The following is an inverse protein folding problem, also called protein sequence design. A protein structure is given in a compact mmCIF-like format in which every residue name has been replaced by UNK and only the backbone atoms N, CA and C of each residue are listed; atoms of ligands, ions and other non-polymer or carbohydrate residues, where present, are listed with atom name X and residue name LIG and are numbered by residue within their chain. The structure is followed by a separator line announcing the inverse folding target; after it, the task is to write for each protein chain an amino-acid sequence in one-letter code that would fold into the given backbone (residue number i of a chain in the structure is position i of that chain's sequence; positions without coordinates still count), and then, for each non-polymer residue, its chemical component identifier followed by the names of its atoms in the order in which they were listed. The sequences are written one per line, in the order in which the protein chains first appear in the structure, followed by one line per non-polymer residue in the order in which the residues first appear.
data_IF_094077694490
#
_entry.id   IF_094077694490
#
_cell.length_a   1.000
_cell.length_b   1.000
_cell.length_c   1.000
_cell.angle_alpha   90.00
_cell.angle_beta   90.00
_cell.angle_gamma   90.00
#
_symmetry.space_group_name_H-M   'P 1'
#
loop_
_entity.id
_entity.type
_entity.pdbx_description
1 polymer ?
#
# COMPACT_ATOMS: atom_id res chain seq x y z
N UNK A 1 -26.55 -16.95 -25.51
CA UNK A 1 -25.78 -17.53 -24.88
C UNK A 1 -26.04 -16.72 -23.58
N UNK A 2 -27.56 -16.68 -22.65
CA UNK A 2 -28.09 -15.27 -21.66
C UNK A 2 -28.01 -16.28 -20.33
N UNK A 3 -26.65 -16.03 -20.39
CA UNK A 3 -26.32 -15.79 -18.55
C UNK A 3 -27.28 -14.73 -17.76
N UNK A 4 -28.36 -15.38 -17.92
CA UNK A 4 -28.82 -14.59 -16.42
C UNK A 4 -27.85 -14.57 -15.35
N UNK A 5 -27.49 -12.96 -14.98
CA UNK A 5 -26.82 -13.34 -13.70
C UNK A 5 -27.45 -13.36 -12.58
N UNK A 6 -27.81 -14.68 -11.86
CA UNK A 6 -28.17 -14.90 -10.74
C UNK A 6 -27.77 -13.97 -9.65
N UNK A 7 -28.47 -13.52 -8.96
CA UNK A 7 -27.75 -12.81 -7.74
C UNK A 7 -27.33 -13.95 -6.55
N UNK A 8 -25.90 -14.47 -7.14
CA UNK A 8 -25.44 -15.08 -6.15
C UNK A 8 -24.58 -14.26 -4.82
N UNK A 9 -24.91 -14.92 -3.85
CA UNK A 9 -23.58 -14.74 -2.33
C UNK A 9 -22.66 -14.41 -3.08
N UNK A 10 -22.17 -14.84 -3.65
CA UNK A 10 -20.62 -15.02 -4.35
C UNK A 10 -20.25 -13.31 -4.76
N UNK A 11 -21.70 -13.25 -5.79
CA UNK A 11 -21.42 -11.94 -6.51
C UNK A 11 -21.54 -10.82 -5.44
N UNK A 12 -22.39 -10.48 -4.45
CA UNK A 12 -22.33 -9.44 -3.44
C UNK A 12 -21.45 -10.00 -2.53
N UNK A 13 -20.38 -10.80 -2.43
CA UNK A 13 -18.95 -10.31 -1.54
C UNK A 13 -18.15 -10.08 -2.60
N UNK A 14 -18.26 -10.12 -3.89
CA UNK A 14 -17.47 -10.00 -4.82
C UNK A 14 -17.68 -8.26 -5.01
N UNK A 15 -19.16 -7.65 -4.89
CA UNK A 15 -18.75 -6.21 -4.91
C UNK A 15 -18.84 -5.55 -3.50
N UNK A 16 -18.58 -6.36 -2.16
CA UNK A 16 -17.65 -5.68 -1.22
C UNK A 16 -16.63 -5.54 -0.86
N UNK A 17 -15.76 -7.03 -1.46
CA UNK A 17 -14.67 -6.91 -2.01
C UNK A 17 -13.90 -5.99 -2.21
N UNK A 18 -14.55 -5.56 -3.80
CA UNK A 18 -14.00 -4.71 -4.38
C UNK A 18 -14.03 -3.45 -4.13
N UNK A 19 -14.87 -2.63 -3.36
CA UNK A 19 -15.33 -1.64 -2.31
C UNK A 19 -14.79 -1.48 -1.74
N UNK A 20 -14.14 -1.98 -0.87
CA UNK A 20 -13.14 -2.26 0.22
C UNK A 20 -11.77 -2.34 -0.10
N UNK A 21 -11.83 -2.67 -1.19
CA UNK A 21 -10.17 -2.63 -1.80
C UNK A 21 -9.93 -1.15 -3.27
N UNK A 22 -10.97 -0.76 -2.77
CA UNK A 22 -10.82 0.84 -3.11
C UNK A 22 -10.77 1.92 -2.22
N UNK A 23 -11.67 1.38 -1.47
CA UNK A 23 -11.23 2.54 -0.25
C UNK A 23 -10.04 2.17 0.49
N UNK A 24 -9.16 1.06 0.72
CA UNK A 24 -7.90 0.85 1.63
C UNK A 24 -7.07 0.49 0.75
N UNK A 25 -7.19 0.54 -0.47
CA UNK A 25 -6.24 0.58 -1.65
C UNK A 25 -4.76 0.69 -0.97
N UNK A 26 -4.38 2.23 -0.69
CA UNK A 26 -3.28 2.58 -0.11
C UNK A 26 -2.75 1.48 0.91
N UNK A 27 -3.66 1.22 1.80
CA UNK A 27 -3.11 0.35 3.26
C UNK A 27 -2.66 -1.04 2.61
N UNK A 28 -3.78 -1.12 1.69
CA UNK A 28 -3.38 -2.60 1.15
C UNK A 28 -1.75 -3.05 0.34
N UNK A 29 -1.92 -1.94 -0.56
CA UNK A 29 -0.57 -1.64 -1.47
C UNK A 29 0.60 -1.57 -0.16
N UNK A 30 0.94 -0.80 1.14
CA UNK A 30 1.85 -0.63 2.11
C UNK A 30 2.21 -2.11 2.77
N UNK A 31 1.15 -2.76 2.99
CA UNK A 31 1.18 -3.95 3.44
C UNK A 31 1.82 -4.93 3.10
N UNK A 32 1.05 -5.34 1.68
CA UNK A 32 1.85 -6.21 0.98
C UNK A 32 3.00 -5.73 0.19
N UNK A 33 3.35 -4.87 -0.07
CA UNK A 33 4.98 -4.20 0.00
C UNK A 33 6.34 -4.50 0.85
N UNK A 34 5.72 -4.27 2.20
CA UNK A 34 5.85 -4.42 3.47
C UNK A 34 6.55 -5.86 3.17
N UNK A 35 5.24 -6.62 3.08
CA UNK A 35 5.76 -8.25 3.53
C UNK A 35 6.34 -8.79 1.89
N UNK A 36 6.23 -8.29 0.79
CA UNK A 36 7.24 -8.79 0.12
C UNK A 36 8.34 -8.24 0.09
N UNK A 37 8.75 -6.95 0.82
CA UNK A 37 9.93 -6.75 0.88
C UNK A 37 10.78 -7.81 2.37
N UNK A 38 10.06 -8.28 3.29
CA UNK A 38 9.96 -8.85 4.06
C UNK A 38 10.77 -10.23 3.63
N UNK A 39 9.84 -11.04 2.43
CA UNK A 39 10.14 -12.16 1.75
C UNK A 39 11.46 -12.30 0.88
N UNK A 40 11.58 -11.23 0.32
CA UNK A 40 12.21 -11.12 -0.51
C UNK A 40 13.63 -10.19 -0.10
N UNK A 41 13.75 -10.18 1.13
CA UNK A 41 14.76 -9.41 2.18
C UNK A 41 15.83 -10.45 1.98
N UNK A 42 16.65 -9.49 1.35
CA UNK A 42 17.96 -10.20 0.73
C UNK A 42 18.90 -10.39 1.91
N UNK A 43 19.75 -11.81 2.44
CA UNK A 43 20.57 -11.82 3.64
C UNK A 43 21.04 -11.03 3.75
N UNK A 44 21.23 -10.20 4.94
CA UNK A 44 22.14 -8.99 4.97
C UNK A 44 23.65 -9.08 4.38
N UNK A 45 24.47 -8.59 4.20
CA UNK A 45 25.57 -9.14 3.25
C UNK A 45 26.42 -9.23 4.49
N UNK A 46 26.96 -10.63 4.53
CA UNK A 46 27.90 -10.75 6.03
C UNK A 46 28.91 -10.02 6.05
N UNK A 47 29.55 -9.65 5.39
CA UNK A 47 30.89 -8.53 4.66
C UNK A 47 30.02 -7.01 5.95
N UNK A 48 28.90 -6.43 5.72
CA UNK A 48 28.37 -5.31 6.37
C UNK A 48 28.27 -5.77 8.13
N UNK A 49 27.45 -6.71 8.42
CA UNK A 49 27.30 -7.20 9.00
C UNK A 49 28.74 -7.39 10.68
N UNK A 50 29.87 -7.87 9.53
CA UNK A 50 31.39 -7.93 10.39
C UNK A 50 31.10 -6.35 10.69
N UNK A 51 31.19 -5.29 9.47
CA UNK A 51 31.50 -4.19 9.43
C UNK A 51 31.09 -3.13 10.87
N UNK A 52 30.24 -3.70 10.93
CA UNK A 52 29.12 -2.98 12.16
C UNK A 52 29.28 -3.54 13.47
N UNK A 53 29.52 -4.93 13.52
CA UNK A 53 30.17 -5.21 14.55
C UNK A 53 31.40 -4.75 15.16
N UNK A 54 32.49 -4.51 14.25
CA UNK A 54 33.93 -3.96 14.00
C UNK A 54 33.91 -2.66 14.80
N UNK A 55 33.06 -1.56 13.86
CA UNK A 55 32.47 -0.45 14.45
C UNK A 55 32.08 -0.23 16.02
N UNK A 56 30.86 -1.16 16.61
CA UNK A 56 30.57 -1.13 17.30
C UNK A 56 31.75 -1.68 18.54
N UNK A 57 32.94 -2.77 18.57
CA UNK A 57 33.78 -2.86 19.57
C UNK A 57 34.62 -1.54 19.55
N UNK A 58 35.11 -1.16 18.41
CA UNK A 58 36.27 -0.15 18.48
C UNK A 58 35.17 0.91 19.54
N UNK A 59 34.11 1.39 19.31
CA UNK A 59 33.40 2.36 19.90
C UNK A 59 33.69 1.98 21.08
N UNK A 60 33.21 0.94 21.99
CA UNK A 60 33.34 0.28 23.34
C UNK A 60 35.05 0.93 23.81
N UNK A 61 36.24 0.24 22.76
CA UNK A 61 37.25 0.41 23.08
C UNK A 61 37.79 2.07 23.71
N UNK A 62 37.13 2.62 22.96
CA UNK A 62 37.47 4.17 22.34
C UNK A 62 36.51 5.25 23.70
N UNK A 63 35.62 4.39 24.26
CA UNK A 63 34.83 4.86 25.62
C UNK A 63 35.58 4.62 26.71
N UNK A 64 36.43 3.60 26.75
CA UNK A 64 36.81 3.04 27.74
C UNK A 64 38.88 3.60 27.83
N UNK A 65 38.63 4.16 26.37
CA UNK A 65 40.30 5.14 27.23
C UNK A 65 40.14 6.81 27.54
N UNK A 66 40.51 7.43 28.18
CA UNK A 66 40.34 8.38 28.51
C UNK A 66 41.06 9.83 27.75
N UNK A 67 40.15 10.38 27.00
CA UNK A 67 40.88 11.52 26.02
C UNK A 67 41.80 12.53 26.52
N UNK A 68 42.17 12.71 28.12
CA UNK A 68 42.63 13.36 28.28
C UNK A 68 44.37 13.29 28.82
N UNK A 69 43.93 11.75 29.28
CA UNK A 69 44.79 10.81 29.81
C UNK A 69 45.72 10.00 28.27
N UNK A 70 45.62 9.84 27.61
CA UNK A 70 45.92 9.07 26.62
C UNK A 70 45.48 9.48 25.48
N UNK A 71 45.21 11.01 24.80
CA UNK A 71 44.76 11.77 23.79
C UNK A 71 46.13 10.55 22.78
N UNK A 72 47.17 10.62 22.46
CA UNK A 72 47.69 10.08 21.39
C UNK A 72 46.87 8.51 20.96
N UNK A 73 46.72 7.90 21.83
CA UNK A 73 45.96 6.41 21.55
C UNK A 73 44.31 7.05 21.34
N UNK A 74 43.73 7.65 21.55
CA UNK A 74 42.24 7.99 21.21
C UNK A 74 42.36 8.60 20.31
N UNK A 75 42.66 9.24 19.93
CA UNK A 75 43.39 9.74 18.29
C UNK A 75 42.91 8.69 17.69
N UNK A 76 43.72 7.83 17.52
CA UNK A 76 44.50 6.98 16.80
C UNK A 76 43.38 6.06 16.41
N UNK A 77 42.19 5.73 17.77
CA UNK A 77 41.18 4.65 17.22
C UNK A 77 39.95 5.57 16.70
N UNK A 78 39.92 7.00 17.19
CA UNK A 78 39.22 7.80 16.32
C UNK A 78 38.90 7.69 15.07
N UNK A 79 40.50 7.63 14.23
CA UNK A 79 40.31 8.06 12.83
C UNK A 79 40.70 6.62 12.07
N UNK A 80 40.68 5.45 13.09
CA UNK A 80 40.47 4.00 12.47
C UNK A 80 38.86 3.70 12.63
N UNK A 81 38.13 4.43 13.30
CA UNK A 81 36.91 4.36 13.65
C UNK A 81 36.13 5.52 12.68
N UNK A 82 36.95 6.64 12.27
CA UNK A 82 36.44 7.53 11.13
C UNK A 82 36.52 6.31 9.71
N UNK A 83 37.67 5.81 9.38
CA UNK A 83 38.06 4.85 8.16
C UNK A 83 36.84 4.19 8.30
N UNK A 84 36.24 3.29 8.80
CA UNK A 84 35.50 2.21 8.71
C UNK A 84 34.23 2.92 8.99
N UNK A 85 33.77 3.99 9.18
CA UNK A 85 32.36 4.62 9.28
C UNK A 85 32.45 4.82 7.51
N UNK A 86 33.43 5.46 7.18
CA UNK A 86 33.30 5.89 5.57
C UNK A 86 33.27 4.67 4.75
N UNK A 87 33.71 3.16 5.23
CA UNK A 87 33.85 2.11 4.60
C UNK A 87 32.13 1.83 4.44
N UNK A 88 32.16 1.81 5.54
CA UNK A 88 30.54 1.48 5.73
C UNK A 88 29.21 2.23 5.00
N UNK A 89 29.86 3.45 5.04
CA UNK A 89 29.03 4.74 4.73
C UNK A 89 28.90 4.84 2.51
N UNK A 90 30.19 3.81 2.33
CA UNK A 90 30.36 3.95 1.07
C UNK A 90 29.53 2.64 0.36
N UNK A 91 29.94 1.40 1.19
CA UNK A 91 29.17 0.86 0.79
C UNK A 91 27.47 0.49 1.22
N UNK A 92 27.50 1.31 1.67
CA UNK A 92 25.79 1.43 1.92
C UNK A 92 25.17 2.52 0.72
N UNK A 93 26.02 3.18 0.51
CA UNK A 93 25.99 4.45 -1.25
C UNK A 93 25.78 3.57 -2.37
N UNK A 94 26.75 2.40 -2.11
CA UNK A 94 26.23 1.49 -3.43
C UNK A 94 25.05 0.58 -3.06
N UNK A 95 24.93 -0.15 -2.12
CA UNK A 95 23.59 -0.04 -1.76
C UNK A 95 22.56 0.65 -1.59
N UNK A 96 22.29 1.78 -1.76
CA UNK A 96 21.54 3.26 -2.30
C UNK A 96 20.86 3.01 -3.68
N UNK A 97 21.45 2.26 -4.72
CA UNK A 97 20.96 0.86 -5.43
C UNK A 97 19.38 0.23 -4.75
N UNK A 98 19.62 -0.47 -3.69
CA UNK A 98 18.81 -0.60 -3.40
C UNK A 98 17.16 -0.15 -2.79
N UNK A 99 17.51 1.26 -2.57
CA UNK A 99 16.26 2.14 -2.27
C UNK A 99 15.42 2.12 -3.90
N UNK A 100 16.19 1.98 -4.87
CA UNK A 100 16.15 1.97 -6.18
C UNK A 100 15.27 0.31 -6.05
N UNK A 101 15.87 -0.53 -5.57
CA UNK A 101 14.88 -1.48 -6.07
C UNK A 101 13.84 -1.94 -4.67
N UNK A 102 13.70 -1.08 -3.75
CA UNK A 102 12.45 -1.18 -3.08
C UNK A 102 11.24 -0.30 -3.52
N UNK A 103 11.79 0.95 -4.30
CA UNK A 103 10.90 1.59 -5.31
C UNK A 103 10.28 0.80 -6.23
N UNK A 104 10.97 0.13 -6.95
CA UNK A 104 10.19 -1.02 -7.90
C UNK A 104 9.73 -1.92 -7.51
N UNK A 105 9.48 -2.74 -6.09
CA UNK A 105 8.81 -3.22 -5.55
C UNK A 105 7.68 -2.84 -5.42
N UNK A 106 7.77 -1.63 -4.66
CA UNK A 106 6.26 -0.91 -4.34
C UNK A 106 5.43 -0.29 -5.96
N UNK A 107 6.41 0.24 -6.79
CA UNK A 107 5.92 0.53 -8.05
C UNK A 107 5.70 -1.12 -8.72
N UNK A 108 5.76 -2.20 -9.01
CA UNK A 108 5.31 -3.20 -9.60
C UNK A 108 4.60 -3.35 -8.44
N UNK A 109 4.51 -3.69 -7.42
CA UNK A 109 3.29 -4.11 -6.65
C UNK A 109 2.07 -3.38 -6.39
N UNK A 110 2.28 -1.96 -6.85
CA UNK A 110 0.56 -1.00 -7.20
C UNK A 110 0.35 -1.94 -8.39
N UNK A 111 1.18 -1.80 -9.55
CA UNK A 111 0.81 -2.39 -10.92
C UNK A 111 -0.16 -3.50 -10.79
N UNK A 112 1.00 -4.66 -10.23
CA UNK A 112 -0.22 -6.00 -10.08
C UNK A 112 -1.76 -5.94 -8.90
N UNK A 113 -1.84 -4.91 -8.35
CA UNK A 113 -2.44 -5.08 -7.06
C UNK A 113 -4.13 -3.72 -8.00
N UNK A 114 -3.19 -3.09 -8.77
CA UNK A 114 -4.19 -1.91 -9.68
C UNK A 114 -4.84 -3.37 -10.93
N UNK A 115 -4.25 -3.65 -11.36
CA UNK A 115 -4.52 -4.54 -12.46
C UNK A 115 -5.64 -5.88 -12.15
N UNK A 116 -5.16 -6.31 -10.58
CA UNK A 116 -6.01 -7.06 -10.27
C UNK A 116 -7.72 -6.57 -9.52
N UNK A 117 -7.55 -5.17 -9.56
CA UNK A 117 -8.68 -3.77 -8.73
C UNK A 117 -9.65 -4.32 -10.52
N UNK A 118 -8.94 -3.77 -11.72
CA UNK A 118 -9.44 -4.13 -12.78
C UNK A 118 -10.28 -5.06 -13.39
N UNK A 119 -9.34 -6.19 -13.22
CA UNK A 119 -10.44 -7.46 -13.33
C UNK A 119 -11.44 -7.21 -12.36
N UNK A 120 -11.35 -7.18 -11.18
CA UNK A 120 -12.44 -7.39 -9.94
C UNK A 120 -13.42 -6.49 -10.36
N UNK A 121 -13.27 -5.01 -10.80
CA UNK A 121 -14.13 -4.12 -11.52
C UNK A 121 -14.78 -5.06 -12.45
N UNK A 122 -14.23 -5.34 -13.85
CA UNK A 122 -15.17 -5.96 -14.71
C UNK A 122 -15.70 -6.92 -14.55
N UNK A 123 -15.70 -7.69 -13.33
CA UNK A 123 -16.62 -8.83 -13.21
C UNK A 123 -17.68 -8.59 -12.35
N UNK A 124 -17.83 -7.01 -11.77
CA UNK A 124 -18.64 -6.66 -11.01
C UNK A 124 -19.34 -5.62 -11.60
N UNK A 125 -18.87 -5.43 -12.98
CA UNK A 125 -19.62 -4.26 -13.75
C UNK A 125 -20.69 -4.76 -14.18
N UNK A 126 -21.31 -6.27 -14.39
CA UNK A 126 -22.60 -6.41 -15.07
C UNK A 126 -23.74 -6.48 -13.78
N UNK A 127 -23.48 -5.89 -12.28
CA UNK A 127 -23.93 -6.00 -11.68
C UNK A 127 -25.21 -4.61 -10.56
N UNK A 128 -26.17 -4.42 -11.25
CA UNK A 128 -26.80 -3.21 -11.25
C UNK A 128 -27.98 -3.45 -9.97
N UNK A 129 -27.91 -2.76 -9.01
CA UNK A 129 -28.35 -1.98 -7.95
C UNK A 129 -29.97 -1.92 -7.75
N UNK A 130 -29.93 -0.76 -8.68
CA UNK A 130 -31.55 -0.37 -9.26
C UNK A 130 -31.58 0.55 -10.28
N UNK A 131 -32.46 1.16 -11.08
CA UNK A 131 -32.78 2.05 -11.64
C UNK A 131 -33.18 3.37 -11.02
N UNK A 132 -32.40 4.48 -11.66
CA UNK A 132 -32.82 5.91 -11.47
C UNK A 132 -33.05 7.24 -12.21
N UNK A 133 -34.07 7.36 -12.58
CA UNK A 133 -34.05 8.65 -13.83
C UNK A 133 -32.97 9.30 -13.90
N UNK A 134 -32.82 9.29 -15.06
CA UNK A 134 -31.30 9.85 -15.71
C UNK A 134 -31.13 11.70 -15.95
N UNK A 135 -32.28 12.17 -14.92
CA UNK A 135 -32.34 13.42 -14.78
C UNK A 135 -32.25 13.87 -13.35
N UNK A 136 -31.68 13.32 -12.34
CA UNK A 136 -31.67 13.86 -11.31
C UNK A 136 -30.47 13.96 -10.55
N UNK A 137 -29.19 13.27 -11.63
CA UNK A 137 -27.80 13.34 -11.28
C UNK A 137 -27.11 13.89 -12.47
N UNK A 138 -27.88 14.73 -13.26
CA UNK A 138 -26.99 15.34 -14.19
C UNK A 138 -26.49 16.30 -13.89
N UNK A 139 -24.87 16.76 -13.96
CA UNK A 139 -24.54 15.97 -14.95
C UNK A 139 -23.32 14.67 -14.75
N UNK A 140 -23.51 14.32 -13.55
CA UNK A 140 -22.56 13.37 -12.72
C UNK A 140 -23.34 12.10 -12.45
N UNK A 141 -24.32 11.90 -13.13
CA UNK A 141 -24.64 10.64 -13.71
C UNK A 141 -23.89 9.11 -13.99
N UNK A 142 -22.44 9.68 -14.80
CA UNK A 142 -21.89 8.32 -15.30
C UNK A 142 -20.95 7.89 -13.29
N UNK A 143 -21.10 9.00 -13.03
CA UNK A 143 -20.22 8.08 -11.18
C UNK A 143 -21.17 7.40 -10.20
N UNK A 144 -22.36 7.59 -11.03
CA UNK A 144 -23.60 6.51 -10.18
C UNK A 144 -23.58 5.15 -10.98
N UNK A 145 -23.48 5.34 -12.21
CA UNK A 145 -23.15 4.20 -12.97
C UNK A 145 -22.07 3.16 -13.55
N UNK A 146 -20.37 3.86 -12.55
CA UNK A 146 -19.27 3.38 -12.54
C UNK A 146 -19.29 1.66 -11.46
N UNK A 147 -18.97 1.16 -11.61
CA UNK A 147 -18.21 0.70 -13.18
C UNK A 147 -19.29 0.22 -14.28
N UNK A 148 -20.36 0.45 -14.30
CA UNK A 148 -21.44 -0.22 -15.12
C UNK A 148 -21.50 -0.04 -16.38
N UNK A 149 -20.68 1.19 -16.87
CA UNK A 149 -20.03 1.83 -18.01
C UNK A 149 -19.90 0.44 -19.49
N UNK A 150 -18.95 -0.50 -18.49
CA UNK A 150 -18.24 -1.31 -19.29
C UNK A 150 -19.52 -2.53 -19.39
N UNK A 151 -20.59 -2.69 -18.69
CA UNK A 151 -22.05 -3.27 -18.60
C UNK A 151 -22.87 -3.34 -20.26
N UNK A 152 -23.66 -4.48 -20.14
CA UNK A 152 -25.25 -4.09 -20.84
C UNK A 152 -26.49 -3.51 -20.23
N UNK A 153 -26.49 -2.37 -20.77
CA UNK A 153 -28.05 -2.07 -20.19
C UNK A 153 -28.90 -2.96 -19.89
N UNK A 154 -29.03 -3.20 -18.88
CA UNK A 154 -30.57 -3.69 -18.45
C UNK A 154 -31.36 -2.50 -17.60
N UNK A 155 -31.47 -1.81 -17.49
CA UNK A 155 -33.12 -0.28 -17.33
C UNK A 155 -32.87 0.03 -18.57
N UNK A 156 -34.43 0.55 -19.20
CA UNK A 156 -34.54 1.44 -19.93
C UNK A 156 -33.96 2.81 -20.06
N UNK A 157 -34.17 3.15 -21.14
CA UNK A 157 -32.86 4.57 -21.34
C UNK A 157 -33.59 5.58 -20.88
N UNK A 158 -34.42 6.01 -20.48
CA UNK A 158 -35.04 7.29 -19.51
C UNK A 158 -34.62 6.95 -17.94
N UNK A 159 -33.35 5.75 -17.53
CA UNK A 159 -33.41 5.59 -16.29
C UNK A 159 -32.03 5.07 -16.29
N UNK A 160 -31.11 5.88 -15.52
CA UNK A 160 -29.16 5.72 -14.68
C UNK A 160 -29.49 4.02 -14.52
N UNK A 161 -28.74 3.18 -14.54
CA UNK A 161 -28.28 2.31 -13.65
C UNK A 161 -27.26 2.65 -12.45
N UNK A 162 -27.51 2.42 -11.25
CA UNK A 162 -26.98 2.12 -10.42
C UNK A 162 -26.27 1.04 -9.76
N UNK A 163 -25.08 1.06 -9.86
CA UNK A 163 -23.90 0.03 -9.75
C UNK A 163 -24.03 -0.44 -8.56
N UNK A 164 -24.05 -1.58 -8.14
CA UNK A 164 -23.70 -2.19 -6.73
C UNK A 164 -22.15 -1.75 -6.52
N UNK A 165 -21.52 -1.56 -7.07
CA UNK A 165 -20.38 -1.01 -6.93
C UNK A 165 -20.44 0.03 -5.80
N UNK A 166 -20.62 1.12 -6.79
CA UNK A 166 -21.09 2.67 -6.35
C UNK A 166 -21.77 2.76 -4.81
N UNK A 167 -22.06 2.03 -4.59
CA UNK A 167 -23.74 1.78 -3.46
C UNK A 167 -22.89 1.37 -2.28
N UNK A 168 -22.20 0.18 -2.44
CA UNK A 168 -21.12 -0.04 -1.19
C UNK A 168 -19.72 0.25 -1.28
N UNK A 169 -19.71 1.00 -2.20
CA UNK A 169 -18.42 2.12 -2.17
C UNK A 169 -18.96 3.59 -0.90
N UNK A 170 -19.90 3.57 -1.17
CA UNK A 170 -20.60 4.86 -0.26
C UNK A 170 -20.87 4.22 0.72
N UNK A 171 -21.30 3.34 1.09
CA UNK A 171 -21.89 2.46 2.57
C UNK A 171 -20.17 2.38 3.11
N UNK A 172 -19.84 1.96 2.63
CA UNK A 172 -18.01 1.50 3.01
C UNK A 172 -17.65 2.91 3.67
N UNK A 173 -17.48 3.90 2.54
CA UNK A 173 -17.17 5.75 3.33
C UNK A 173 -17.99 6.32 3.97
N UNK A 174 -18.97 5.78 4.12
CA UNK A 174 -20.13 7.19 4.96
C UNK A 174 -20.07 5.82 6.02
N UNK A 175 -20.10 4.75 6.33
CA UNK A 175 -19.64 3.61 8.21
C UNK A 175 -18.53 4.20 8.57
N UNK A 176 -17.60 4.38 7.32
CA UNK A 176 -15.97 4.56 7.89
C UNK A 176 -15.87 5.39 8.71
N UNK A 177 -16.40 6.74 7.57
CA UNK A 177 -16.17 7.87 8.55
C UNK A 177 -17.29 8.32 9.35
N UNK A 178 -18.05 7.60 9.66
CA UNK A 178 -19.59 7.76 10.74
C UNK A 178 -18.98 7.05 12.08
N UNK A 179 -18.26 6.05 11.71
CA UNK A 179 -17.94 5.10 12.84
C UNK A 179 -16.90 5.75 13.15
N UNK A 180 -15.80 6.60 12.52
CA UNK A 180 -14.48 7.41 13.21
C UNK A 180 -14.88 8.83 13.95
N UNK A 181 -15.85 9.13 13.51
CA UNK A 181 -16.51 10.00 14.48
C UNK A 181 -17.36 10.00 15.46
N UNK A 182 -17.79 8.68 15.28
CA UNK A 182 -18.33 8.40 16.61
C UNK A 182 -17.77 7.86 17.76
N UNK A 183 -16.73 7.24 17.71
CA UNK A 183 -15.63 6.56 18.36
C UNK A 183 -14.38 7.48 18.51
N UNK A 184 -14.43 8.75 18.22
CA UNK A 184 -13.62 9.90 18.45
C UNK A 184 -13.95 10.34 19.14
N UNK A 185 -15.55 10.43 19.22
CA UNK A 185 -16.44 11.75 20.37
C UNK A 185 -16.60 11.18 21.19
N UNK A 186 -16.12 9.67 21.25
CA UNK A 186 -16.60 8.72 22.69
C UNK A 186 -15.04 8.69 23.51
N UNK A 187 -13.81 9.63 22.97
CA UNK A 187 -12.50 9.55 23.76
C UNK A 187 -12.48 10.96 23.92
N UNK A 188 -12.91 11.70 24.45
CA UNK A 188 -12.66 13.07 24.81
C UNK A 188 -14.02 13.37 26.14
#
# INVERSE_FOLDING_TARGET
MEETVKISILNVVAVIISAYFAVDSARIISAVATFLKTIFKEKEDPAITLLKNKIKNLKKELNDISPTNQFAAYFKKDRELNKLNDELEQLQATKRTETTKNLKIEGATRVVIQLGALVLLRYVSGITAFCIPDNIFWPFNFLIRFPAIFGNDTCPGEFAEVSGFALAFLAINLGSRFYHRLFKAKRV
#
